data_IF_733817685774
#
_entry.id   IF_733817685774
#
_cell.length_a   1.000
_cell.length_b   1.000
_cell.length_c   1.000
_cell.angle_alpha   90.00
_cell.angle_beta   90.00
_cell.angle_gamma   90.00
#
_symmetry.space_group_name_H-M   'P 1'
#
loop_
_entity.id
_entity.type
_entity.pdbx_description
1 polymer ?
#
# COMPACT_ATOMS: atom_id res chain seq x y z
N UNK A 1 -11.37 -23.30 4.91
CA UNK A 1 -12.54 -23.06 6.57
C UNK A 1 -11.66 -21.41 7.08
N UNK A 2 -12.81 -20.39 6.75
CA UNK A 2 -12.14 -18.98 7.03
C UNK A 2 -12.34 -18.88 8.33
N UNK A 3 -11.16 -18.17 9.38
CA UNK A 3 -11.77 -18.32 10.48
C UNK A 3 -12.42 -16.85 10.55
N UNK A 4 -13.36 -16.57 10.84
CA UNK A 4 -14.25 -15.52 10.99
C UNK A 4 -13.48 -14.26 11.51
N UNK A 5 -12.71 -14.55 12.41
CA UNK A 5 -12.75 -13.60 13.93
C UNK A 5 -11.08 -13.28 13.94
N UNK A 6 -10.10 -13.08 13.18
CA UNK A 6 -8.89 -12.92 13.28
C UNK A 6 -8.64 -11.71 13.36
N UNK A 7 -9.71 -10.97 13.17
CA UNK A 7 -8.98 -8.88 13.23
C UNK A 7 -9.74 -8.68 14.66
N UNK A 8 -10.84 -9.60 15.11
CA UNK A 8 -11.34 -9.87 16.89
C UNK A 8 -10.40 -10.38 18.04
N UNK A 9 -9.61 -10.92 17.42
CA UNK A 9 -8.98 -11.93 17.87
C UNK A 9 -7.23 -11.39 18.38
N UNK A 10 -7.19 -10.36 17.77
CA UNK A 10 -5.88 -9.38 17.91
C UNK A 10 -6.41 -7.80 18.40
N UNK A 11 -7.74 -7.60 18.71
CA UNK A 11 -8.18 -6.78 19.35
C UNK A 11 -7.55 -5.48 18.23
N UNK A 12 -7.61 -5.96 17.21
CA UNK A 12 -7.84 -4.68 16.06
C UNK A 12 -9.39 -4.45 15.59
N UNK A 13 -9.77 -3.11 15.50
CA UNK A 13 -10.44 -2.32 15.41
C UNK A 13 -10.01 -1.25 14.44
N UNK A 14 -10.85 -1.26 13.06
CA UNK A 14 -10.18 -0.55 12.10
C UNK A 14 -10.52 0.73 12.48
N UNK A 15 -10.06 1.87 12.26
CA UNK A 15 -11.25 3.20 12.46
C UNK A 15 -11.77 3.51 11.76
N UNK A 16 -13.32 3.73 12.42
CA UNK A 16 -14.42 4.44 12.04
C UNK A 16 -13.97 5.91 11.57
N UNK A 17 -14.65 6.09 10.63
CA UNK A 17 -14.66 7.42 9.83
C UNK A 17 -14.94 8.26 11.44
N UNK A 18 -15.61 8.22 12.88
CA UNK A 18 -15.49 9.17 13.90
C UNK A 18 -14.00 8.78 14.17
N UNK A 19 -13.25 8.74 13.96
CA UNK A 19 -11.77 8.30 14.23
C UNK A 19 -11.26 9.60 13.77
N UNK A 20 -11.19 10.16 12.67
CA UNK A 20 -11.00 11.24 11.87
C UNK A 20 -10.97 12.80 12.20
N UNK A 21 -10.11 13.60 12.44
CA UNK A 21 -10.52 15.15 12.74
C UNK A 21 -11.41 15.98 12.54
N UNK A 22 -12.14 15.66 11.73
CA UNK A 22 -13.18 16.06 10.72
C UNK A 22 -14.57 15.41 11.56
N UNK A 23 -14.69 14.38 12.14
CA UNK A 23 -16.02 13.72 12.28
C UNK A 23 -16.89 14.35 12.77
N UNK A 24 -16.50 15.26 13.49
CA UNK A 24 -17.17 15.99 14.66
C UNK A 24 -17.50 17.53 13.31
N UNK A 25 -17.41 17.49 11.84
CA UNK A 25 -18.21 18.48 11.37
C UNK A 25 -19.19 18.00 9.90
N UNK A 26 -18.88 16.48 10.16
CA UNK A 26 -19.54 15.97 9.43
C UNK A 26 -20.22 15.07 9.60
N UNK A 27 -21.90 15.45 9.12
CA UNK A 27 -22.80 14.87 9.78
C UNK A 27 -23.10 13.08 8.40
N UNK A 28 -22.93 12.12 9.39
CA UNK A 28 -23.08 10.91 9.10
C UNK A 28 -24.45 10.56 8.24
N UNK A 29 -24.76 10.69 7.18
CA UNK A 29 -26.06 9.91 7.01
C UNK A 29 -26.29 8.77 7.24
N UNK A 30 -27.26 8.25 7.92
CA UNK A 30 -27.85 6.86 8.10
C UNK A 30 -27.29 6.26 6.59
N UNK A 31 -27.36 4.59 6.72
CA UNK A 31 -26.49 4.25 5.57
C UNK A 31 -28.25 4.72 4.69
N UNK A 32 -27.55 5.44 3.52
CA UNK A 32 -28.41 5.92 2.59
C UNK A 32 -29.31 4.93 1.85
N UNK A 33 -28.45 3.73 1.56
CA UNK A 33 -28.80 2.56 1.30
C UNK A 33 -28.34 1.12 2.35
N UNK A 34 -29.31 0.50 2.04
CA UNK A 34 -29.12 -1.09 2.83
C UNK A 34 -28.16 -1.98 2.02
N UNK A 35 -27.57 -2.60 2.64
CA UNK A 35 -26.24 -3.37 2.31
C UNK A 35 -27.09 -4.87 2.19
N UNK A 36 -27.86 -5.43 3.04
CA UNK A 36 -28.56 -6.74 2.79
C UNK A 36 -29.27 -6.67 1.64
N UNK A 37 -30.26 -6.53 1.02
CA UNK A 37 -30.51 -6.74 -0.58
C UNK A 37 -29.56 -6.98 -1.79
N UNK A 38 -28.08 -6.65 -1.26
CA UNK A 38 -26.49 -6.99 -2.05
C UNK A 38 -26.44 -7.81 -1.84
N UNK A 39 -25.90 -8.03 -0.75
CA UNK A 39 -25.13 -8.53 -0.10
C UNK A 39 -25.04 -10.54 -0.44
N UNK A 40 -25.81 -10.88 -0.99
CA UNK A 40 -26.48 -12.09 -1.73
C UNK A 40 -25.39 -12.17 -3.46
N UNK A 41 -25.86 -10.69 -3.77
CA UNK A 41 -25.49 -10.81 -5.23
C UNK A 41 -24.16 -10.94 -5.66
N UNK A 42 -23.42 -9.64 -4.62
CA UNK A 42 -21.86 -9.77 -4.48
C UNK A 42 -21.20 -11.28 -4.09
N UNK A 43 -21.64 -11.68 -3.49
CA UNK A 43 -21.24 -13.03 -2.59
C UNK A 43 -21.05 -14.12 -3.64
N UNK A 44 -22.47 -14.19 -4.15
CA UNK A 44 -22.42 -15.01 -5.96
C UNK A 44 -21.54 -14.47 -6.40
N UNK A 45 -21.38 -13.10 -6.79
CA UNK A 45 -20.36 -12.66 -8.16
C UNK A 45 -18.58 -13.16 -7.73
N UNK A 46 -18.95 -13.03 -6.27
CA UNK A 46 -16.96 -13.44 -5.84
C UNK A 46 -16.91 -14.72 -5.74
N UNK A 47 -17.82 -15.33 -5.37
CA UNK A 47 -17.46 -16.96 -5.71
C UNK A 47 -17.21 -17.03 -6.97
N UNK A 48 -18.53 -17.00 -8.08
CA UNK A 48 -17.85 -17.43 -9.23
C UNK A 48 -16.82 -16.71 -10.37
N UNK A 49 -16.04 -15.93 -9.54
CA UNK A 49 -15.19 -15.21 -9.87
C UNK A 49 -15.92 -14.56 -11.43
N UNK A 50 -17.19 -13.77 -10.91
CA UNK A 50 -18.09 -13.72 -12.56
C UNK A 50 -18.12 -12.23 -12.24
N UNK A 51 -17.14 -11.18 -13.98
CA UNK A 51 -17.20 -9.90 -13.49
C UNK A 51 -18.46 -9.33 -13.86
N UNK A 52 -19.05 -9.93 -14.52
CA UNK A 52 -20.77 -9.25 -15.27
C UNK A 52 -21.55 -9.09 -14.09
N UNK A 53 -21.59 -10.44 -13.45
CA UNK A 53 -22.69 -10.24 -12.04
C UNK A 53 -22.06 -9.15 -11.26
N UNK A 54 -20.86 -9.06 -10.70
CA UNK A 54 -20.22 -8.00 -10.20
C UNK A 54 -20.78 -6.56 -10.66
N UNK A 55 -20.66 -6.64 -11.65
CA UNK A 55 -20.82 -5.22 -12.47
C UNK A 55 -22.52 -5.09 -12.09
N UNK A 56 -22.93 -5.58 -12.75
CA UNK A 56 -24.72 -5.81 -12.57
C UNK A 56 -25.03 -5.62 -11.22
N UNK A 57 -24.73 -5.89 -9.99
CA UNK A 57 -24.83 -5.71 -8.45
C UNK A 57 -24.06 -4.59 -8.11
N UNK A 58 -23.06 -4.01 -8.53
CA UNK A 58 -22.73 -3.29 -8.41
C UNK A 58 -23.52 -1.62 -9.30
N UNK A 59 -23.98 -1.66 -10.15
CA UNK A 59 -24.51 -0.55 -11.21
C UNK A 59 -25.93 -0.49 -10.34
N UNK A 60 -26.44 -1.79 -9.92
CA UNK A 60 -27.84 -1.23 -8.78
C UNK A 60 -27.54 -0.48 -8.13
N UNK A 61 -26.62 -1.33 -6.74
CA UNK A 61 -26.02 -0.28 -5.79
C UNK A 61 -25.74 1.26 -6.40
N UNK A 62 -25.07 1.81 -7.40
CA UNK A 62 -24.82 2.89 -7.58
C UNK A 62 -26.27 3.68 -7.97
N UNK A 63 -26.65 2.79 -8.83
CA UNK A 63 -28.28 3.47 -8.97
C UNK A 63 -28.89 3.93 -7.74
N UNK A 64 -29.26 3.30 -7.18
CA UNK A 64 -29.72 3.23 -5.57
C UNK A 64 -29.29 4.08 -4.90
N UNK A 65 -27.90 4.35 -4.44
CA UNK A 65 -27.37 5.36 -4.15
C UNK A 65 -27.95 6.35 -4.58
N UNK A 66 -27.89 7.05 -6.17
CA UNK A 66 -27.80 8.22 -6.68
C UNK A 66 -29.25 8.81 -6.52
N UNK A 67 -30.25 7.47 -6.52
CA UNK A 67 -31.68 7.94 -6.63
C UNK A 67 -32.00 8.37 -4.63
N UNK A 68 -31.22 8.09 -4.17
CA UNK A 68 -31.73 8.43 -2.31
C UNK A 68 -30.60 9.68 -1.96
N UNK A 69 -29.35 9.70 -3.02
CA UNK A 69 -28.55 11.27 -2.70
C UNK A 69 -28.14 11.99 -3.56
N UNK A 70 -28.72 13.15 -3.06
CA UNK A 70 -28.18 14.65 -4.14
C UNK A 70 -26.68 14.83 -3.89
N UNK A 71 -25.87 14.05 -4.79
CA UNK A 71 -24.89 14.40 -4.35
C UNK A 71 -24.33 15.89 -5.49
N UNK A 72 -22.68 16.20 -5.53
CA UNK A 72 -22.59 17.55 -6.20
C UNK A 72 -21.79 16.98 -7.58
N UNK A 73 -22.22 17.55 -8.67
CA UNK A 73 -21.41 17.14 -9.75
C UNK A 73 -20.06 16.39 -9.61
N UNK A 74 -19.30 17.07 -8.73
CA UNK A 74 -17.31 16.80 -8.40
C UNK A 74 -17.84 15.66 -7.80
N UNK A 75 -18.53 15.29 -6.30
CA UNK A 75 -19.19 14.05 -5.80
C UNK A 75 -19.54 12.99 -6.34
N UNK A 76 -19.94 13.47 -7.15
CA UNK A 76 -20.53 12.28 -8.71
C UNK A 76 -19.70 11.79 -9.08
N UNK A 77 -18.64 12.40 -9.56
CA UNK A 77 -17.79 11.82 -10.47
C UNK A 77 -16.27 11.98 -9.99
N UNK A 78 -15.96 12.20 -8.81
CA UNK A 78 -15.47 11.11 -7.58
C UNK A 78 -15.94 9.60 -7.05
N UNK A 79 -17.09 9.41 -7.13
CA UNK A 79 -17.96 8.18 -6.75
C UNK A 79 -17.41 7.53 -8.13
N UNK A 80 -17.96 7.95 -9.70
CA UNK A 80 -17.76 6.93 -10.44
C UNK A 80 -16.05 6.66 -10.70
N UNK A 81 -15.12 7.78 -10.37
CA UNK A 81 -13.61 7.23 -10.50
C UNK A 81 -13.36 5.98 -9.59
N UNK A 82 -14.00 6.14 -7.98
CA UNK A 82 -14.17 5.28 -7.88
C UNK A 82 -14.77 3.59 -7.82
N UNK A 83 -15.80 3.83 -8.07
CA UNK A 83 -16.48 2.83 -8.85
C UNK A 83 -15.57 1.68 -9.94
N UNK A 84 -15.01 2.80 -10.97
CA UNK A 84 -13.95 1.91 -11.97
C UNK A 84 -12.52 1.36 -11.38
N UNK A 85 -12.72 2.17 -10.43
CA UNK A 85 -11.21 1.53 -9.63
C UNK A 85 -11.66 0.26 -9.32
N UNK A 86 -13.08 0.26 -8.36
CA UNK A 86 -12.80 -1.02 -7.45
C UNK A 86 -13.47 -2.37 -8.06
N UNK A 87 -14.38 -1.82 -9.78
CA UNK A 87 -14.43 -2.55 -10.72
C UNK A 87 -13.04 -3.25 -11.21
N UNK A 88 -12.24 -2.56 -11.52
CA UNK A 88 -11.15 -3.05 -12.47
C UNK A 88 -10.05 -3.78 -11.10
N UNK A 89 -9.74 -3.70 -9.75
CA UNK A 89 -9.42 -4.27 -8.54
C UNK A 89 -10.57 -5.90 -8.68
N UNK A 90 -11.18 -5.46 -8.50
CA UNK A 90 -12.73 -7.01 -8.64
C UNK A 90 -11.85 -7.86 -10.12
N UNK A 91 -11.79 -7.55 -11.30
CA UNK A 91 -11.56 -7.88 -12.43
C UNK A 91 -10.43 -8.64 -12.10
N UNK A 92 -8.80 -8.12 -11.80
CA UNK A 92 -7.51 -8.22 -11.43
C UNK A 92 -7.77 -9.38 -10.33
N UNK A 93 -8.39 -9.63 -9.23
CA UNK A 93 -8.70 -10.42 -8.55
C UNK A 93 -9.44 -11.53 -8.93
N UNK A 94 -10.18 -11.80 -9.66
CA UNK A 94 -10.93 -12.61 -10.29
C UNK A 94 -9.75 -13.40 -11.56
N UNK A 95 -9.00 -12.75 -12.53
CA UNK A 95 -7.99 -13.10 -12.77
C UNK A 95 -7.16 -14.35 -12.19
N UNK A 96 -6.62 -13.15 -11.30
CA UNK A 96 -5.83 -14.18 -10.68
C UNK A 96 -6.10 -15.43 -9.45
N UNK A 97 -7.26 -15.45 -9.45
CA UNK A 97 -8.23 -16.89 -8.90
C UNK A 97 -8.59 -17.76 -9.98
N UNK A 98 -8.64 -17.41 -10.94
CA UNK A 98 -8.75 -18.55 -12.51
C UNK A 98 -7.73 -19.27 -12.47
N UNK A 99 -6.19 -18.49 -12.64
CA UNK A 99 -5.30 -19.40 -12.75
C UNK A 99 -4.89 -19.71 -11.48
N UNK A 100 -5.45 -20.82 -10.60
CA UNK A 100 -5.24 -21.34 -9.39
C UNK A 100 -3.75 -21.77 -10.11
N UNK A 101 -2.59 -21.67 -9.27
CA UNK A 101 -1.70 -22.35 -8.72
C UNK A 101 -2.02 -23.21 -7.43
N UNK A 102 -1.58 -24.56 -7.18
CA UNK A 102 -1.48 -24.98 -5.95
C UNK A 102 -1.02 -24.40 -4.71
N UNK A 103 -2.12 -24.20 -3.59
CA UNK A 103 -1.65 -23.34 -2.42
C UNK A 103 -0.41 -24.13 -1.50
N UNK A 104 -0.02 -24.96 -2.07
CA UNK A 104 1.34 -26.07 -1.66
C UNK A 104 2.92 -25.38 -1.61
N UNK A 105 2.39 -25.30 -2.90
CA UNK A 105 3.77 -24.24 -4.15
C UNK A 105 4.16 -22.87 -3.47
N UNK A 106 2.92 -22.35 -3.07
CA UNK A 106 3.59 -20.63 -1.75
C UNK A 106 4.58 -21.05 -0.89
N UNK A 107 4.18 -22.07 -0.22
CA UNK A 107 4.98 -22.45 0.90
C UNK A 107 6.34 -23.21 0.53
N UNK A 108 6.61 -23.26 -0.37
CA UNK A 108 8.11 -23.90 -0.40
C UNK A 108 9.22 -22.91 -0.79
N UNK A 109 8.59 -21.56 -0.94
CA UNK A 109 9.88 -20.17 -0.89
C UNK A 109 9.62 -19.69 0.07
N UNK A 110 10.59 -19.17 0.46
CA UNK A 110 10.56 -18.25 2.09
C UNK A 110 10.16 -17.22 1.10
N UNK A 111 10.43 -16.64 0.34
CA UNK A 111 9.59 -15.10 0.29
C UNK A 111 8.24 -15.08 -0.28
N UNK A 112 7.51 -16.20 -1.02
CA UNK A 112 5.93 -16.10 -1.39
C UNK A 112 5.54 -16.75 -0.12
N UNK A 113 5.90 -17.19 1.06
CA UNK A 113 5.36 -17.86 2.43
C UNK A 113 5.35 -16.58 3.41
N UNK A 114 6.02 -15.68 3.42
CA UNK A 114 6.45 -14.32 3.88
C UNK A 114 4.89 -13.83 4.03
N UNK A 115 5.08 -13.02 1.94
CA UNK A 115 4.68 -12.67 2.06
C UNK A 115 3.04 -12.65 1.65
N UNK A 116 2.61 -14.02 1.84
CA UNK A 116 1.62 -14.63 2.10
C UNK A 116 0.54 -14.75 3.42
N UNK A 117 1.82 -14.36 4.50
CA UNK A 117 1.33 -14.41 5.48
C UNK A 117 1.94 -12.81 6.01
N UNK A 118 3.02 -12.46 6.28
CA UNK A 118 3.24 -11.20 6.90
C UNK A 118 2.82 -9.83 5.65
N UNK A 119 2.79 -10.05 4.82
CA UNK A 119 2.54 -9.53 3.95
C UNK A 119 3.64 -8.58 3.43
N UNK A 120 4.74 -8.78 3.60
CA UNK A 120 6.14 -8.54 4.18
C UNK A 120 6.99 -9.67 4.00
N UNK A 121 8.43 -9.93 3.18
CA UNK A 121 9.88 -10.48 3.49
C UNK A 121 10.81 -9.86 3.28
N UNK A 122 11.86 -10.20 4.11
CA UNK A 122 12.85 -9.48 4.62
C UNK A 122 14.37 -10.29 4.70
N UNK A 123 15.36 -10.14 3.92
CA UNK A 123 16.80 -10.62 3.85
C UNK A 123 17.80 -9.56 3.48
N UNK A 124 19.12 -10.47 3.78
CA UNK A 124 20.31 -9.75 3.48
C UNK A 124 21.01 -9.97 2.53
N UNK A 125 21.77 -9.11 1.92
CA UNK A 125 22.36 -8.85 0.21
C UNK A 125 24.02 -9.14 0.41
N UNK A 126 24.81 -9.23 -0.09
CA UNK A 126 26.08 -9.40 -0.16
C UNK A 126 26.26 -7.97 -0.28
N UNK A 127 27.22 -7.42 0.98
CA UNK A 127 27.50 -6.70 1.74
C UNK A 127 28.44 -5.84 -0.11
N UNK A 128 29.26 -6.71 -0.79
CA UNK A 128 30.17 -6.47 -1.92
C UNK A 128 29.17 -6.26 -2.73
N UNK A 129 27.86 -7.01 -2.94
CA UNK A 129 26.92 -6.07 -4.19
C UNK A 129 26.70 -5.05 -3.84
N UNK A 130 25.72 -4.44 -2.85
CA UNK A 130 25.58 -3.24 -2.22
C UNK A 130 26.98 -2.12 -2.71
N UNK A 131 28.04 -2.75 -1.96
CA UNK A 131 29.12 -1.38 -2.80
C UNK A 131 29.02 -1.03 -3.82
N UNK A 132 28.91 -1.97 -4.47
CA UNK A 132 29.30 -1.96 -6.32
C UNK A 132 27.90 -1.44 -6.57
N UNK A 133 27.02 -1.23 -7.01
CA UNK A 133 25.46 -0.39 -6.46
C UNK A 133 25.74 0.75 -6.50
N UNK A 134 26.34 1.05 -4.98
CA UNK A 134 26.33 2.45 -4.67
C UNK A 134 27.92 3.49 -5.12
N UNK A 135 28.43 2.37 -5.91
CA UNK A 135 29.54 2.84 -6.74
C UNK A 135 28.82 3.30 -7.94
N UNK A 136 28.55 2.11 -8.52
CA UNK A 136 27.60 2.90 -9.94
C UNK A 136 26.89 4.14 -9.63
N UNK A 137 26.30 4.31 -8.51
CA UNK A 137 25.04 5.08 -8.37
C UNK A 137 25.67 6.95 -7.59
N UNK A 138 27.13 6.59 -7.63
CA UNK A 138 27.69 7.96 -6.70
C UNK A 138 27.37 9.14 -6.70
N UNK A 139 27.38 9.11 -8.34
CA UNK A 139 26.90 11.04 -8.95
C UNK A 139 25.75 11.07 -8.64
N UNK A 140 24.73 10.19 -8.77
CA UNK A 140 23.52 10.50 -8.71
C UNK A 140 23.07 10.62 -7.24
N UNK A 141 23.58 9.88 -6.67
CA UNK A 141 23.37 9.80 -4.61
C UNK A 141 23.98 11.28 -4.24
N UNK A 142 25.26 11.56 -4.99
CA UNK A 142 25.66 13.12 -4.76
C UNK A 142 25.16 14.17 -4.75
N UNK A 143 24.59 14.07 -6.59
CA UNK A 143 23.60 14.77 -6.40
C UNK A 143 22.51 15.22 -5.68
N UNK A 144 21.74 14.34 -5.53
CA UNK A 144 20.25 14.04 -4.75
C UNK A 144 20.86 14.50 -3.43
N UNK A 145 21.54 14.55 -2.78
CA UNK A 145 22.64 14.67 -1.54
C UNK A 145 22.59 16.72 -1.68
N UNK A 146 23.41 16.96 -2.63
CA UNK A 146 23.87 18.38 -2.45
C UNK A 146 22.39 18.99 -2.89
N UNK A 147 20.93 18.91 -3.13
CA UNK A 147 19.93 19.18 -3.10
C UNK A 147 20.07 20.23 -2.08
N UNK A 148 19.44 21.68 -2.33
CA UNK A 148 19.09 22.38 -1.13
C UNK A 148 17.58 22.52 -0.66
N UNK A 149 17.21 21.81 0.75
CA UNK A 149 16.13 22.12 0.94
C UNK A 149 14.79 23.15 0.34
N UNK A 150 15.47 24.29 -0.27
CA UNK A 150 14.57 25.28 -0.61
C UNK A 150 14.76 25.06 -1.93
N UNK A 151 15.03 24.08 -2.58
CA UNK A 151 15.19 23.62 -4.15
C UNK A 151 14.11 22.20 -4.45
N UNK A 152 13.97 21.56 -3.22
CA UNK A 152 13.26 20.69 -3.09
C UNK A 152 11.83 21.07 -3.10
N UNK A 153 11.19 20.25 -3.63
CA UNK A 153 9.65 20.79 -4.04
C UNK A 153 8.91 20.42 -2.47
N UNK A 154 8.25 21.27 -1.87
CA UNK A 154 8.04 21.07 -0.26
C UNK A 154 6.99 20.15 0.23
N UNK A 155 6.53 19.66 -0.67
CA UNK A 155 6.08 18.14 -0.75
C UNK A 155 6.76 17.09 -0.62
N UNK A 156 8.36 16.87 -0.78
CA UNK A 156 8.96 15.98 -1.00
C UNK A 156 10.33 15.64 0.09
N UNK A 157 10.22 14.93 1.11
CA UNK A 157 11.38 14.71 1.94
C UNK A 157 12.09 13.62 1.27
N UNK A 158 11.95 13.22 0.28
CA UNK A 158 12.90 11.47 -0.65
C UNK A 158 12.94 12.67 -1.78
N UNK A 159 14.37 12.93 -2.06
CA UNK A 159 14.64 12.90 -3.47
C UNK A 159 15.08 11.75 -4.10
N UNK A 160 14.58 11.73 -5.09
CA UNK A 160 14.27 11.12 -6.22
C UNK A 160 14.71 10.46 -7.43
N UNK A 161 15.50 9.71 -7.86
CA UNK A 161 15.51 9.63 -9.73
C UNK A 161 15.01 8.76 -9.91
N UNK A 162 14.53 8.33 -11.04
CA UNK A 162 13.84 7.15 -11.73
C UNK A 162 14.38 6.84 -12.60
N UNK A 163 15.09 5.57 -12.96
CA UNK A 163 16.17 4.78 -13.84
C UNK A 163 14.76 4.02 -14.89
N UNK A 164 15.40 3.82 -16.41
CA UNK A 164 15.05 3.15 -17.15
C UNK A 164 16.27 2.05 -17.28
N UNK A 165 15.95 0.69 -17.42
CA UNK A 165 16.26 -0.35 -18.11
C UNK A 165 17.25 -0.08 -19.39
N UNK A 166 17.14 1.12 -20.39
CA UNK A 166 17.16 1.10 -21.16
C UNK A 166 18.86 2.71 -21.12
N UNK A 167 18.52 3.23 -19.67
CA UNK A 167 19.54 4.75 -19.52
C UNK A 167 20.10 3.90 -18.78
N UNK A 168 20.20 2.66 -17.77
CA UNK A 168 21.26 2.15 -16.98
C UNK A 168 21.28 0.67 -16.49
N UNK A 169 21.41 0.32 -17.99
CA UNK A 169 21.06 -1.75 -18.01
C UNK A 169 22.31 -2.10 -16.89
N UNK A 170 22.88 -1.42 -16.59
CA UNK A 170 24.25 -1.38 -15.04
C UNK A 170 23.58 -2.42 -14.10
N UNK A 171 22.96 -1.00 -13.98
CA UNK A 171 21.97 -1.15 -12.20
C UNK A 171 21.26 -2.01 -12.53
N UNK A 172 20.25 -1.87 -13.67
CA UNK A 172 18.96 -3.39 -13.85
C UNK A 172 19.65 -4.51 -13.77
N UNK A 173 21.07 -4.87 -14.54
CA UNK A 173 21.63 -6.30 -14.96
C UNK A 173 22.00 -6.44 -13.09
N UNK A 174 22.41 -5.72 -12.20
CA UNK A 174 23.05 -5.53 -11.11
C UNK A 174 22.16 -6.18 -9.97
N UNK A 175 20.86 -5.58 -10.47
CA UNK A 175 19.54 -6.22 -9.51
C UNK A 175 18.85 -7.19 -9.93
N UNK A 176 19.05 -7.57 -10.65
CA UNK A 176 18.30 -8.84 -11.67
C UNK A 176 18.89 -9.63 -11.25
N UNK A 177 20.67 -9.63 -11.46
CA UNK A 177 21.36 -10.91 -10.19
C UNK A 177 21.25 -10.95 -9.43
N UNK A 178 21.03 -9.97 -8.27
CA UNK A 178 21.01 -9.96 -6.36
C UNK A 178 19.37 -10.54 -6.60
N UNK A 179 17.81 -10.61 -7.30
CA UNK A 179 16.91 -11.09 -6.92
C UNK A 179 17.19 -12.58 -7.83
N UNK A 180 17.78 -12.86 -8.62
CA UNK A 180 17.59 -14.46 -9.16
C UNK A 180 19.12 -14.99 -8.35
N UNK A 181 19.80 -14.80 -7.75
CA UNK A 181 20.69 -15.39 -6.59
C UNK A 181 19.99 -15.62 -5.06
N UNK A 182 18.69 -14.74 -4.97
CA UNK A 182 17.87 -14.89 -3.75
C UNK A 182 15.92 -15.29 -3.63
N UNK A 183 16.05 -15.83 -5.15
CA UNK A 183 14.74 -16.07 -5.55
C UNK A 183 13.60 -15.75 -5.21
N UNK A 184 14.32 -14.29 -5.93
CA UNK A 184 13.05 -13.21 -5.38
C UNK A 184 11.94 -12.86 -6.00
N UNK A 185 12.34 -13.10 -8.15
CA UNK A 185 11.00 -13.20 -9.17
C UNK A 185 10.28 -14.61 -8.57
N UNK A 186 11.14 -15.84 -8.51
CA UNK A 186 10.26 -16.72 -8.10
C UNK A 186 9.01 -16.85 -6.90
N UNK A 187 9.39 -16.23 -5.64
CA UNK A 187 8.47 -16.15 -4.63
C UNK A 187 7.32 -14.92 -5.20
N UNK A 188 8.12 -14.21 -5.39
CA UNK A 188 6.80 -12.76 -6.16
C UNK A 188 6.26 -13.47 -6.97
N UNK A 189 6.37 -14.13 -7.99
CA UNK A 189 5.56 -14.37 -9.10
C UNK A 189 4.47 -15.70 -8.15
N UNK A 190 4.78 -16.57 -7.42
CA UNK A 190 4.18 -17.76 -6.56
C UNK A 190 3.13 -16.97 -5.74
N UNK A 191 3.60 -15.80 -5.18
CA UNK A 191 2.91 -15.61 -4.51
C UNK A 191 1.44 -14.70 -4.98
N UNK A 192 2.18 -13.83 -6.23
CA UNK A 192 1.13 -13.34 -7.18
C UNK A 192 0.39 -14.03 -7.88
N UNK A 193 0.68 -15.36 -7.91
CA UNK A 193 0.05 -16.24 -9.17
C UNK A 193 -0.28 -16.56 -10.05
N UNK A 194 1.10 -16.05 -10.62
CA UNK A 194 1.33 -15.55 -11.62
C UNK A 194 1.91 -16.47 -12.48
N UNK A 195 1.98 -17.11 -13.69
CA UNK A 195 2.11 -17.78 -14.77
C UNK A 195 4.01 -17.21 -15.28
N UNK A 196 3.59 -15.96 -15.30
CA UNK A 196 4.72 -15.17 -15.88
C UNK A 196 5.72 -15.02 -14.81
N UNK A 197 7.10 -15.16 -14.77
CA UNK A 197 8.00 -14.24 -13.83
C UNK A 197 7.78 -13.07 -14.07
N UNK A 198 7.91 -12.44 -12.89
CA UNK A 198 7.77 -10.97 -12.58
C UNK A 198 8.79 -10.58 -13.25
N UNK A 199 8.95 -9.36 -13.64
CA UNK A 199 10.39 -8.99 -14.14
C UNK A 199 10.50 -6.95 -13.89
N UNK A 200 11.57 -7.06 -13.46
CA UNK A 200 12.04 -5.69 -12.89
C UNK A 200 11.19 -4.55 -14.02
N UNK A 201 10.27 -3.45 -13.45
CA UNK A 201 9.60 -2.46 -14.52
C UNK A 201 10.24 -1.39 -14.26
N UNK A 202 10.94 -0.73 -12.99
CA UNK A 202 11.04 0.40 -12.51
C UNK A 202 12.02 0.47 -11.51
N UNK A 203 13.39 0.97 -11.88
CA UNK A 203 14.02 1.36 -10.43
C UNK A 203 14.25 2.75 -10.06
N UNK A 204 13.93 3.30 -8.63
CA UNK A 204 14.04 4.45 -8.63
C UNK A 204 15.25 4.54 -7.42
N UNK A 205 16.17 5.41 -7.49
CA UNK A 205 17.32 5.56 -6.31
C UNK A 205 16.42 7.02 -5.26
N UNK A 206 16.36 7.04 -4.54
CA UNK A 206 15.72 7.85 -3.05
C UNK A 206 16.68 8.35 -2.18
N UNK A 207 16.78 9.19 -1.92
CA UNK A 207 17.58 9.92 -0.66
C UNK A 207 16.66 10.44 0.49
N UNK A 208 16.63 10.22 1.63
CA UNK A 208 15.86 11.02 2.61
C UNK A 208 16.76 11.70 3.39
N UNK A 209 16.54 13.08 3.70
CA UNK A 209 17.21 13.72 4.50
C UNK A 209 16.67 14.07 5.60
N UNK A 210 17.08 14.94 6.68
CA UNK A 210 16.50 15.55 7.98
C UNK A 210 15.43 16.69 6.96
N UNK A 211 14.35 16.40 8.04
CA UNK A 211 13.76 16.98 7.97
C UNK A 211 13.02 18.29 9.49
N UNK A 212 12.64 19.38 9.31
CA UNK A 212 12.07 20.19 10.73
C UNK A 212 11.46 19.57 11.24
N UNK A 213 10.54 18.70 11.24
CA UNK A 213 9.06 17.87 11.02
C UNK A 213 9.26 17.14 12.40
N UNK A 214 9.14 16.61 13.46
CA UNK A 214 9.53 15.89 14.16
C UNK A 214 7.65 14.71 14.33
N UNK A 215 7.48 14.10 13.55
CA UNK A 215 6.21 13.24 13.57
C UNK A 215 6.70 11.58 13.19
N UNK A 216 7.88 11.16 13.22
CA UNK A 216 7.78 9.93 13.40
C UNK A 216 7.12 9.12 14.39
N UNK A 217 6.74 9.81 15.53
CA UNK A 217 6.16 8.28 16.27
C UNK A 217 4.76 8.45 16.57
N UNK A 218 4.02 9.86 15.60
CA UNK A 218 2.91 9.96 15.34
C UNK A 218 1.85 9.18 14.05
N UNK A 219 0.93 9.27 13.52
CA UNK A 219 0.44 8.42 12.59
C UNK A 219 -0.56 10.06 11.74
N UNK A 220 -0.38 11.11 12.15
CA UNK A 220 -0.63 12.13 11.66
C UNK A 220 0.22 12.63 10.78
N UNK A 221 -0.29 13.30 9.71
CA UNK A 221 0.07 13.94 8.81
C UNK A 221 0.50 15.13 8.55
N UNK A 222 1.49 15.85 8.44
CA UNK A 222 1.55 17.46 8.74
C UNK A 222 0.72 17.94 7.21
N UNK A 223 0.17 18.95 7.05
CA UNK A 223 -0.33 19.15 5.59
C UNK A 223 0.35 19.70 4.93
N UNK A 224 2.00 19.33 5.30
CA UNK A 224 3.00 19.64 3.90
C UNK A 224 3.77 18.60 3.76
N UNK A 225 3.40 17.21 4.53
CA UNK A 225 4.21 16.37 4.55
C UNK A 225 3.34 15.44 3.23
N UNK A 226 4.53 14.34 3.22
CA UNK A 226 4.74 13.62 1.45
C UNK A 226 3.64 12.48 1.87
N UNK A 227 2.50 11.71 1.74
CA UNK A 227 1.42 10.97 1.72
C UNK A 227 2.19 10.03 1.91
N UNK A 228 3.25 9.57 1.58
CA UNK A 228 3.82 7.93 1.99
C UNK A 228 4.90 8.20 3.41
N UNK A 229 4.74 9.11 3.84
CA UNK A 229 4.73 8.77 5.23
C UNK A 229 3.68 8.50 6.12
N UNK A 230 2.67 8.56 5.91
CA UNK A 230 1.30 8.12 6.07
C UNK A 230 1.28 6.64 6.11
N UNK A 231 0.39 5.97 7.32
CA UNK A 231 0.17 4.63 7.02
C UNK A 231 -0.60 4.46 5.57
N UNK A 232 -0.38 3.76 4.71
CA UNK A 232 -1.35 3.94 3.19
C UNK A 232 -0.82 1.93 3.05
N UNK A 233 -2.02 1.73 1.61
CA UNK A 233 -1.92 0.74 0.83
C UNK A 233 -1.67 1.41 -0.59
N UNK A 234 -1.01 1.16 -1.56
CA UNK A 234 -0.70 1.71 -2.59
C UNK A 234 -1.86 1.12 -3.53
N UNK A 235 -2.91 1.90 -4.62
CA UNK A 235 -4.05 1.60 -5.05
C UNK A 235 -3.38 1.06 -6.60
N UNK A 236 -2.65 0.40 -6.94
CA UNK A 236 -2.02 -0.64 -7.80
C UNK A 236 -2.22 -2.03 -7.42
N UNK A 237 -2.77 -3.24 -8.07
CA UNK A 237 -3.13 -4.63 -8.39
C UNK A 237 -1.55 -5.01 -8.42
N UNK A 238 -1.35 -6.12 -8.49
CA UNK A 238 -0.30 -6.80 -8.94
C UNK A 238 1.45 -6.00 -8.92
N UNK A 239 1.05 -5.52 -8.07
CA UNK A 239 2.64 -5.19 -8.11
C UNK A 239 3.55 -5.20 -6.81
N UNK A 240 4.66 -5.90 -6.67
CA UNK A 240 5.60 -5.88 -5.92
C UNK A 240 6.48 -4.81 -5.65
N UNK A 241 6.82 -4.71 -4.45
CA UNK A 241 7.99 -3.57 -4.56
C UNK A 241 9.01 -3.83 -3.20
N UNK A 242 9.71 -3.55 -3.93
CA UNK A 242 11.28 -3.83 -3.51
C UNK A 242 12.00 -2.40 -2.81
N UNK A 243 12.25 -2.75 -1.85
CA UNK A 243 13.38 -1.52 -0.83
C UNK A 243 15.09 -2.03 -0.83
N UNK A 244 15.70 -1.90 -1.43
CA UNK A 244 17.26 -2.35 -1.25
C UNK A 244 17.48 -1.14 -0.53
N UNK A 245 18.55 -1.65 0.72
CA UNK A 245 19.50 -0.45 1.27
C UNK A 245 20.59 -0.39 0.64
N UNK A 246 21.22 0.81 0.41
CA UNK A 246 22.62 1.03 -0.35
C UNK A 246 23.49 1.42 0.69
N UNK A 247 23.00 1.71 2.34
CA UNK A 247 23.81 1.85 3.89
C UNK A 247 23.07 1.23 4.73
N UNK A 248 23.75 1.45 5.53
CA UNK A 248 23.07 1.55 7.37
C UNK A 248 21.77 2.57 7.54
N UNK A 249 20.97 1.80 7.95
CA UNK A 249 19.57 2.81 8.30
C UNK A 249 19.04 2.33 9.81
N UNK A 250 19.08 3.31 10.25
CA UNK A 250 18.74 3.41 11.85
C UNK A 250 17.96 3.53 12.23
N UNK A 251 17.17 3.97 13.23
CA UNK A 251 15.61 4.25 14.19
C UNK A 251 15.49 5.86 13.69
N UNK A 252 16.38 6.75 13.40
CA UNK A 252 16.80 7.91 12.98
C UNK A 252 16.69 8.17 11.66
N UNK A 253 17.72 7.51 10.79
CA UNK A 253 17.60 7.46 9.47
C UNK A 253 16.16 7.14 8.74
N UNK A 254 15.20 7.27 9.04
CA UNK A 254 13.63 6.95 8.60
C UNK A 254 13.86 5.91 8.29
N UNK A 255 13.67 4.33 8.72
CA UNK A 255 13.27 3.11 8.15
C UNK A 255 12.26 3.07 7.48
N UNK A 256 12.20 2.27 6.58
CA UNK A 256 10.92 1.89 6.11
C UNK A 256 9.72 1.10 7.27
N UNK A 257 8.74 1.27 7.03
CA UNK A 257 8.02 0.32 8.30
C UNK A 257 6.45 -0.11 7.42
N UNK A 258 6.31 -1.63 8.19
CA UNK A 258 4.85 -2.27 7.62
C UNK A 258 4.57 -2.57 9.38
N UNK A 259 2.99 -2.63 9.37
CA UNK A 259 2.03 -2.88 9.89
C UNK A 259 2.06 -4.47 9.27
N UNK A 260 3.03 -5.95 9.84
CA UNK A 260 2.96 -7.60 9.45
C UNK A 260 1.39 -7.58 9.71
N UNK A 261 1.40 -8.69 8.51
CA UNK A 261 -0.52 -8.90 8.60
C UNK A 261 -1.43 -8.39 8.19
N UNK A 262 -1.03 -6.90 8.44
CA UNK A 262 -2.13 -6.69 7.42
C UNK A 262 -2.89 -7.06 6.20
N UNK A 263 -2.15 -7.57 5.76
CA UNK A 263 -2.42 -7.99 4.58
C UNK A 263 -3.76 -8.87 4.58
N UNK A 264 -3.88 -9.69 6.33
CA UNK A 264 -4.81 -10.40 6.57
C UNK A 264 -5.82 -9.73 7.17
N UNK A 265 -6.04 -8.51 7.09
CA UNK A 265 -7.64 -7.99 7.84
C UNK A 265 -8.06 -7.84 7.42
N UNK A 266 -8.37 -8.05 6.02
CA UNK A 266 -9.62 -8.38 5.19
C UNK A 266 -9.69 -9.63 4.62
N UNK A 267 -10.51 -10.55 5.43
CA UNK A 267 -10.60 -11.62 5.03
C UNK A 267 -11.64 -11.32 3.64
N UNK A 268 -12.92 -11.00 3.83
CA UNK A 268 -13.93 -10.97 2.98
C UNK A 268 -12.99 -10.75 1.34
N UNK A 269 -13.02 -11.10 0.13
CA UNK A 269 -12.52 -10.55 -0.75
C UNK A 269 -12.98 -9.17 -1.50
N UNK A 270 -14.12 -9.25 -1.05
CA UNK A 270 -15.07 -8.09 -1.72
C UNK A 270 -14.44 -6.64 -0.99
N UNK A 271 -14.18 -7.25 0.46
CA UNK A 271 -14.22 -6.00 1.48
C UNK A 271 -12.33 -5.58 0.88
N UNK A 272 -11.94 -6.49 0.49
CA UNK A 272 -10.17 -6.22 0.58
C UNK A 272 -10.21 -5.59 -1.08
N UNK A 273 -10.98 -5.45 -1.89
CA UNK A 273 -11.16 -4.89 -3.20
C UNK A 273 -11.42 -3.47 -3.09
N UNK A 274 -12.25 -3.75 -1.84
CA UNK A 274 -13.24 -2.11 -1.93
C UNK A 274 -12.21 -1.72 -1.14
N UNK A 275 -11.38 -1.83 -0.12
CA UNK A 275 -10.21 -1.30 0.43
C UNK A 275 -9.19 -0.66 -0.29
N UNK A 276 -8.50 -1.66 -0.99
CA UNK A 276 -7.57 -1.38 -2.73
C UNK A 276 -8.40 -0.11 -3.47
N UNK A 277 -9.87 -0.35 -4.02
CA UNK A 277 -10.15 1.08 -4.33
C UNK A 277 -10.31 1.74 -3.89
N UNK A 278 -9.90 2.21 -2.82
CA UNK A 278 -10.56 3.28 -1.99
C UNK A 278 -9.03 3.89 -1.40
N UNK A 279 -7.90 2.84 -1.37
CA UNK A 279 -6.87 3.03 -0.88
C UNK A 279 -5.77 4.32 -1.26
N UNK A 280 -6.36 5.52 -1.72
CA UNK A 280 -5.16 6.37 -2.56
C UNK A 280 -4.75 7.42 -1.44
N UNK A 281 -4.94 6.81 -0.07
CA UNK A 281 -4.15 7.79 1.28
C UNK A 281 -4.61 9.20 1.18
N UNK A 282 -5.43 9.90 0.28
CA UNK A 282 -5.78 11.11 -0.13
C UNK A 282 -7.07 11.20 -0.36
N UNK A 283 -8.39 9.90 0.07
CA UNK A 283 -9.00 9.93 -0.33
C UNK A 283 -10.29 11.00 0.78
N UNK A 284 -9.64 11.29 1.68
CA UNK A 284 -10.76 12.56 2.90
C UNK A 284 -9.97 13.73 2.51
N UNK A 285 -8.68 14.08 1.83
CA UNK A 285 -8.81 15.10 1.86
C UNK A 285 -9.28 16.37 0.83
N UNK A 286 -10.14 15.58 0.37
CA UNK A 286 -11.03 16.79 -0.93
C UNK A 286 -12.54 16.14 -0.26
N UNK A 287 -13.48 16.95 -0.01
CA UNK A 287 -14.40 17.20 0.22
C UNK A 287 -15.74 16.78 -0.72
N UNK A 288 -15.53 16.23 -1.96
CA UNK A 288 -16.43 15.65 -3.12
C UNK A 288 -15.82 14.39 -2.83
N UNK A 289 -14.70 13.91 -2.33
CA UNK A 289 -14.15 12.36 -2.09
C UNK A 289 -15.02 11.86 -1.09
N UNK A 290 -14.60 12.75 0.18
CA UNK A 290 -15.37 12.14 1.20
C UNK A 290 -16.88 12.31 1.04
N UNK A 291 -17.47 13.17 0.33
CA UNK A 291 -19.23 12.89 0.05
C UNK A 291 -19.58 11.81 -0.99
N UNK A 292 -18.83 11.56 -1.86
CA UNK A 292 -18.42 9.99 -2.79
C UNK A 292 -18.71 9.00 -1.57
N UNK A 293 -17.79 8.89 -0.81
CA UNK A 293 -17.68 7.66 0.12
C UNK A 293 -18.89 7.88 1.37
N UNK A 294 -19.06 8.46 1.74
CA UNK A 294 -19.90 8.66 3.04
C UNK A 294 -21.13 8.25 2.41
N UNK A 295 -21.74 8.46 1.39
CA UNK A 295 -23.47 8.06 0.52
C UNK A 295 -22.92 6.56 0.27
N UNK A 296 -21.55 5.91 0.19
CA UNK A 296 -21.91 3.87 0.11
C UNK A 296 -22.49 3.27 1.75
N UNK A 297 -22.79 2.12 1.44
CA UNK A 297 -22.91 1.32 2.47
C UNK A 297 -21.69 1.26 3.32
N UNK A 298 -22.20 1.42 5.32
CA UNK A 298 -21.08 1.28 6.05
C UNK A 298 -20.28 0.12 5.69
N UNK A 299 -20.82 -1.20 4.88
CA UNK A 299 -19.42 -2.54 4.91
C UNK A 299 -18.71 -1.91 3.77
N UNK A 300 -19.00 -0.71 3.38
CA UNK A 300 -17.94 -0.51 2.14
C UNK A 300 -17.13 0.73 2.68
N UNK A 301 -17.66 1.25 3.64
CA UNK A 301 -17.14 2.35 4.02
C UNK A 301 -15.87 2.05 5.32
N UNK A 302 -16.20 1.10 6.33
CA UNK A 302 -15.70 0.70 7.09
C UNK A 302 -14.27 0.07 7.09
N UNK A 303 -13.96 0.21 5.32
CA UNK A 303 -12.30 -0.41 5.10
C UNK A 303 -11.80 0.71 4.17
N UNK A 304 -11.75 1.88 4.65
CA UNK A 304 -11.37 2.69 3.78
C UNK A 304 -10.32 3.61 4.88
N UNK A 305 -8.81 3.69 4.30
CA UNK A 305 -7.60 3.22 4.76
C UNK A 305 -7.71 4.48 5.55
N UNK A 306 -6.99 3.73 6.75
CA UNK A 306 -5.84 5.01 7.48
C UNK A 306 -4.74 5.54 6.87
N UNK A 307 -4.81 6.55 6.86
CA UNK A 307 -3.94 7.21 6.85
C UNK A 307 -3.49 8.67 7.67
N UNK A 308 -3.52 9.85 7.49
CA UNK A 308 -3.42 10.67 8.05
C UNK A 308 -3.99 11.60 9.20
N UNK A 309 -5.43 10.70 9.14
CA UNK A 309 -6.17 11.47 9.74
C UNK A 309 -6.29 10.39 11.24
N UNK A 310 -5.76 9.26 11.50
CA UNK A 310 -5.79 8.88 12.78
C UNK A 310 -5.07 9.76 13.62
N UNK A 311 -5.87 10.20 14.61
CA UNK A 311 -5.55 10.80 15.19
C UNK A 311 -4.97 9.85 16.57
N UNK A 312 -3.61 10.55 17.09
CA UNK A 312 -2.96 10.48 18.26
C UNK A 312 -3.27 10.18 19.39
N UNK A 313 -2.98 9.16 20.30
CA UNK A 313 -3.59 8.90 21.39
C UNK A 313 -4.93 8.02 21.82
N UNK A 314 -5.62 7.92 20.44
CA UNK A 314 -6.41 6.72 20.01
C UNK A 314 -6.45 5.43 20.14
N UNK A 315 -7.42 4.77 20.26
CA UNK A 315 -6.67 3.14 20.69
C UNK A 315 -6.53 2.71 19.61
N UNK A 316 -6.84 2.97 18.28
CA UNK A 316 -6.32 2.60 17.15
C UNK A 316 -4.99 2.85 16.77
N UNK A 317 -4.74 4.68 17.07
CA UNK A 317 -3.30 4.59 17.06
C UNK A 317 -2.42 4.23 17.85
N UNK A 318 -2.54 4.08 19.22
CA UNK A 318 -1.43 2.67 19.92
C UNK A 318 -1.83 1.65 19.48
N UNK A 319 -2.54 0.93 19.27
CA UNK A 319 -2.47 -0.41 18.16
C UNK A 319 -1.38 -0.54 16.97
N UNK A 320 -2.08 0.65 16.58
CA UNK A 320 -0.88 0.51 14.82
C UNK A 320 0.58 0.83 15.85
N UNK A 321 0.93 1.64 16.54
CA UNK A 321 2.15 2.11 16.61
C UNK A 321 2.60 0.92 17.05
N UNK A 322 1.99 0.39 18.07
CA UNK A 322 2.66 -1.04 18.78
C UNK A 322 2.92 -2.51 17.69
N UNK A 323 2.28 -2.40 16.77
CA UNK A 323 2.13 -3.52 15.86
C UNK A 323 3.12 -3.19 14.48
N UNK A 324 3.55 -1.80 14.48
CA UNK A 324 4.54 -1.52 13.20
C UNK A 324 6.16 -2.01 13.59
N UNK A 325 6.52 -2.66 12.34
CA UNK A 325 7.24 -2.90 12.36
C UNK A 325 8.75 -2.10 11.61
N UNK A 326 9.62 -1.28 11.72
CA UNK A 326 10.40 -0.86 11.42
C UNK A 326 11.61 -1.50 10.65
N UNK A 327 11.83 -1.45 9.64
CA UNK A 327 13.11 -2.17 8.69
C UNK A 327 14.48 -1.41 9.38
N UNK A 328 15.20 -1.02 10.20
CA UNK A 328 16.37 -1.09 10.52
C UNK A 328 17.44 -1.91 9.68
N UNK A 329 18.62 -1.48 9.30
CA UNK A 329 19.76 -2.17 8.59
C UNK A 329 21.15 -2.16 9.38
N UNK A 330 22.11 -2.77 9.46
CA UNK A 330 23.41 -2.69 10.07
C UNK A 330 23.91 -3.20 8.40
N UNK A 331 24.05 -2.80 7.21
CA UNK A 331 24.25 -3.01 5.88
C UNK A 331 22.86 -4.20 4.93
N UNK A 332 23.32 -3.67 3.79
CA UNK A 332 22.65 -4.68 2.83
C UNK A 332 21.23 -5.10 3.06
N UNK A 333 20.19 -4.55 3.35
CA UNK A 333 19.16 -5.21 3.53
C UNK A 333 18.18 -4.89 2.38
N UNK A 334 17.28 -6.05 1.72
CA UNK A 334 16.31 -6.13 1.19
C UNK A 334 14.98 -6.32 1.82
N UNK A 335 13.69 -5.94 1.20
CA UNK A 335 12.36 -5.74 1.91
C UNK A 335 11.35 -5.68 0.70
N UNK A 336 10.91 -7.19 0.69
CA UNK A 336 9.96 -7.16 -0.19
C UNK A 336 8.41 -6.83 0.23
N UNK A 337 7.68 -6.34 -0.33
CA UNK A 337 6.27 -6.42 -0.11
C UNK A 337 5.53 -6.31 -1.14
N UNK A 338 3.73 -6.28 -0.65
CA UNK A 338 3.06 -6.34 -1.67
C UNK A 338 2.10 -5.06 -0.95
N UNK A 339 2.66 -3.75 -1.80
CA UNK A 339 2.18 -2.30 -1.41
C UNK A 339 0.43 -2.38 -1.53
N UNK A 340 -0.09 -3.27 -2.01
CA UNK A 340 -1.64 -3.40 -2.62
C UNK A 340 -2.50 -4.03 -1.66
N UNK A 341 -1.44 -4.41 -0.24
CA UNK A 341 -2.07 -4.78 1.03
C UNK A 341 -1.59 -5.23 2.21
N UNK A 342 -0.67 -4.74 1.87
CA UNK A 342 0.24 -4.02 3.44
C UNK A 342 0.24 -2.89 3.83
N UNK A 343 -0.04 -2.30 4.56
CA UNK A 343 0.20 -1.25 5.81
C UNK A 343 1.42 -0.90 5.63
N UNK A 344 1.79 0.14 4.98
CA UNK A 344 3.41 0.36 5.14
C UNK A 344 3.32 2.08 4.82
N UNK A 345 4.64 2.61 5.08
CA UNK A 345 5.30 3.79 5.13
C UNK A 345 6.78 4.05 4.92
N UNK A 346 6.67 5.00 4.51
CA UNK A 346 8.10 5.58 4.79
C UNK A 346 8.17 6.11 6.15
N UNK A 347 9.98 5.95 6.43
CA UNK A 347 10.06 6.66 7.54
C UNK A 347 10.12 8.23 7.63
N UNK A 348 10.08 8.90 8.33
CA UNK A 348 10.58 10.04 8.53
C UNK A 348 12.47 9.89 9.04
N UNK A 349 12.93 10.79 7.71
CA UNK A 349 14.30 10.83 8.11
C UNK A 349 14.64 11.80 9.38
N UNK A 350 15.11 11.74 10.37
CA UNK A 350 15.62 12.46 11.89
C UNK A 350 16.86 13.49 11.38
N UNK A 351 17.90 12.30 11.67
CA UNK A 351 18.75 12.50 11.84
C UNK A 351 20.09 11.46 10.50
N UNK A 352 21.03 11.97 9.95
CA UNK A 352 21.54 11.57 8.71
C UNK A 352 20.90 11.42 7.82
N UNK A 353 20.90 10.43 7.02
CA UNK A 353 20.28 9.79 5.51
C UNK A 353 19.63 8.45 5.56
N UNK A 354 18.86 8.52 4.52
CA UNK A 354 18.64 7.27 3.70
C UNK A 354 18.73 6.95 2.54
N UNK A 355 19.54 5.76 2.00
CA UNK A 355 19.73 6.06 0.51
C UNK A 355 19.27 4.34 -0.02
N UNK A 356 18.20 4.31 -0.60
CA UNK A 356 17.61 3.12 -0.95
C UNK A 356 17.37 3.03 -2.36
N UNK A 357 17.49 1.77 -3.06
CA UNK A 357 16.24 1.88 -4.49
C UNK A 357 15.15 1.54 -4.13
N UNK A 358 13.98 1.68 -4.94
CA UNK A 358 12.91 1.49 -4.67
C UNK A 358 12.50 0.45 -6.15
N UNK A 359 12.31 -0.55 -5.97
CA UNK A 359 12.45 -1.68 -7.34
C UNK A 359 10.91 -2.09 -7.34
N UNK A 360 10.26 -1.76 -8.51
CA UNK A 360 8.75 -2.12 -8.98
C UNK A 360 8.98 -3.40 -10.23
N UNK A 361 8.28 -4.40 -9.73
CA UNK A 361 7.95 -5.82 -10.13
C UNK A 361 6.77 -6.07 -10.76
N UNK A 362 6.57 -6.68 -12.05
CA UNK A 362 5.16 -6.98 -12.62
C UNK A 362 5.50 -7.80 -13.55
#
# INVERSE_FOLDING_TARGET
MILPNMIYEHGLQLPDLADFPDAGKVTYPKDVVDWLPYDGEFSVAMREYNIEKFQVAYTKLCGDIFSNVKLSPQARQAHQSQSSRITQFVQLYFNSCKNQVDRDDIKTNKISSDLDYYGCSHFKIDPKKIASLRLMLSEQIKRLLDIQDHEAKPHFYDRFVTMRKTDRPDVFNTVEKIFEENEVFTGASKYNRNERNLSLDTIALHVATPTDTHHYQTLKDLPTVSKTISLHMDPKFNLIKSLLYLEDVDEDSGPFTTVPTSNRWFYDPFERMVACGNSTGNYLDNQHKRDALLCMPSKMRKNVILGRYIMDGTDTSKMLLNKMHKYTSDHADCIIFDPTQTLHRGGLCNKGHRINLQILMR
#
